data_IF_621530579106
#
_entry.id   IF_621530579106
#
_cell.length_a   1.000
_cell.length_b   1.000
_cell.length_c   1.000
_cell.angle_alpha   90.00
_cell.angle_beta   90.00
_cell.angle_gamma   90.00
#
_symmetry.space_group_name_H-M   'P 1'
#
loop_
_entity.id
_entity.type
_entity.pdbx_description
1 polymer ?
#
# COMPACT_ATOMS: atom_id res chain seq x y z
N UNK A 1 -0.49 3.99 -33.00
CA UNK A 1 0.68 2.95 -31.72
C UNK A 1 -0.39 2.54 -30.60
N UNK A 2 -0.13 1.17 -30.39
CA UNK A 2 -0.77 0.17 -29.76
C UNK A 2 -0.35 0.49 -28.60
N UNK A 3 -0.82 0.75 -27.17
CA UNK A 3 -0.51 0.94 -25.87
C UNK A 3 0.42 -0.64 -25.32
N UNK A 4 1.13 -0.30 -25.04
CA UNK A 4 2.18 -1.18 -24.04
C UNK A 4 1.42 -2.38 -23.53
N UNK A 5 0.38 -1.72 -22.67
CA UNK A 5 -0.31 -3.10 -22.03
C UNK A 5 -1.08 -3.91 -22.85
N UNK A 6 -1.10 -3.77 -24.52
CA UNK A 6 -2.40 -4.60 -25.29
C UNK A 6 -1.11 -5.53 -25.92
N UNK A 7 0.14 -4.99 -25.63
CA UNK A 7 1.02 -6.21 -26.46
C UNK A 7 1.20 -6.66 -25.10
N UNK A 8 1.21 -7.01 -24.00
CA UNK A 8 1.26 -7.75 -23.25
C UNK A 8 0.55 -8.63 -22.70
N UNK A 9 -0.74 -8.33 -23.21
CA UNK A 9 -1.82 -9.22 -23.40
C UNK A 9 -1.99 -10.16 -24.52
N UNK A 10 -1.26 -9.68 -25.31
CA UNK A 10 -1.28 -11.38 -26.33
C UNK A 10 -0.59 -11.96 -26.72
N UNK A 11 0.59 -11.92 -25.69
CA UNK A 11 1.58 -13.24 -25.40
C UNK A 11 1.78 -13.79 -23.91
N UNK A 12 0.37 -14.97 -23.94
CA UNK A 12 0.35 -15.65 -22.93
C UNK A 12 1.35 -16.78 -22.51
N UNK A 13 1.98 -16.93 -21.43
CA UNK A 13 2.82 -18.12 -21.01
C UNK A 13 2.49 -18.86 -19.88
N UNK A 14 2.41 -20.11 -20.64
CA UNK A 14 2.47 -21.73 -19.63
C UNK A 14 1.69 -22.09 -18.71
N UNK A 15 0.95 -23.01 -19.03
CA UNK A 15 -0.25 -23.94 -18.08
C UNK A 15 0.76 -24.66 -16.85
N UNK A 16 1.03 -24.36 -15.45
CA UNK A 16 1.48 -25.24 -14.74
C UNK A 16 0.25 -24.78 -13.46
N UNK A 17 -0.65 -25.92 -13.15
CA UNK A 17 -1.49 -25.76 -11.99
C UNK A 17 -0.53 -25.96 -10.90
N UNK A 18 -0.42 -25.66 -9.74
CA UNK A 18 -0.63 -26.77 -8.38
C UNK A 18 -1.42 -26.38 -7.99
N UNK A 19 -1.94 -27.52 -6.91
CA UNK A 19 -3.31 -27.62 -6.86
C UNK A 19 -2.90 -27.23 -4.89
N UNK A 20 -4.09 -27.00 -4.56
CA UNK A 20 -4.31 -26.56 -2.88
C UNK A 20 -3.62 -25.73 -1.83
N UNK A 21 -4.11 -24.56 -1.54
CA UNK A 21 -4.70 -24.53 -0.33
C UNK A 21 -5.65 -23.30 -0.07
N UNK A 22 -7.37 -22.90 -0.03
CA UNK A 22 -8.07 -22.04 0.39
C UNK A 22 -7.66 -22.36 1.60
N UNK A 23 -7.18 -20.93 1.99
CA UNK A 23 -6.98 -20.32 3.21
C UNK A 23 -8.47 -19.26 3.46
N UNK A 24 -9.54 -20.20 3.98
CA UNK A 24 -10.80 -18.93 3.90
C UNK A 24 -10.69 -18.15 4.65
N UNK A 25 -9.92 -17.25 4.75
CA UNK A 25 -9.65 -16.12 6.17
C UNK A 25 -9.42 -15.14 4.78
N UNK A 26 -10.30 -14.16 4.41
CA UNK A 26 -10.45 -13.19 4.83
C UNK A 26 -10.98 -12.47 3.19
N UNK A 27 -12.50 -12.49 3.31
CA UNK A 27 -13.11 -12.14 2.22
C UNK A 27 -12.99 -10.61 1.88
N UNK A 28 -11.75 -9.73 1.42
CA UNK A 28 -11.68 -9.02 1.05
C UNK A 28 -12.61 -8.58 -0.20
N UNK A 29 -14.27 -8.13 0.10
CA UNK A 29 -14.74 -7.51 -0.92
C UNK A 29 -14.33 -6.26 -0.75
N UNK A 30 -13.84 -5.98 -2.04
CA UNK A 30 -13.01 -4.08 -2.67
C UNK A 30 -14.10 -4.01 -3.61
N UNK A 31 -15.28 -3.25 -2.92
CA UNK A 31 -15.80 -2.00 -4.20
C UNK A 31 -15.09 -0.77 -4.22
N UNK A 32 -14.55 -0.85 -5.10
CA UNK A 32 -13.73 -0.05 -5.94
C UNK A 32 -14.76 1.42 -6.38
N UNK A 33 -15.08 2.13 -5.69
CA UNK A 33 -15.98 3.38 -5.96
C UNK A 33 -15.29 4.73 -6.57
N UNK A 34 -15.17 4.54 -8.17
CA UNK A 34 -14.97 5.84 -8.92
C UNK A 34 -15.39 7.11 -8.34
N UNK A 35 -15.08 8.25 -7.69
CA UNK A 35 -15.28 9.55 -7.54
C UNK A 35 -14.17 10.27 -7.83
N UNK A 36 -14.57 11.58 -8.62
CA UNK A 36 -13.38 13.06 -8.84
C UNK A 36 -13.39 13.38 -7.58
N UNK A 37 -12.31 13.21 -7.20
CA UNK A 37 -12.41 14.61 -6.03
C UNK A 37 -12.01 15.74 -6.15
N UNK A 38 -12.59 17.21 -6.12
CA UNK A 38 -12.16 18.14 -6.87
C UNK A 38 -10.92 18.72 -6.45
N UNK A 39 -10.06 19.34 -7.24
CA UNK A 39 -8.91 20.07 -6.86
C UNK A 39 -8.82 21.55 -6.48
N UNK A 40 -9.17 21.58 -4.97
CA UNK A 40 -8.56 23.09 -4.49
C UNK A 40 -8.38 22.28 -3.60
N UNK A 41 -6.86 23.24 -2.77
CA UNK A 41 -5.64 22.94 -2.17
C UNK A 41 -4.79 21.62 -1.79
N UNK A 42 -3.86 21.94 -1.38
CA UNK A 42 -2.86 20.72 -0.89
C UNK A 42 -4.02 20.16 0.60
N UNK A 43 -4.49 19.47 0.45
CA UNK A 43 -5.07 18.60 1.48
C UNK A 43 -4.49 17.88 1.90
N UNK A 44 -3.63 17.34 3.20
CA UNK A 44 -3.11 15.87 3.44
C UNK A 44 -3.53 14.27 2.65
N UNK A 45 -3.33 13.69 2.65
CA UNK A 45 -4.10 12.03 2.22
C UNK A 45 -4.83 12.07 3.04
N UNK A 46 -5.07 11.91 4.17
CA UNK A 46 -6.02 11.97 5.37
C UNK A 46 -7.12 12.76 5.61
N UNK A 47 -7.20 14.30 5.00
CA UNK A 47 -8.33 15.18 4.71
C UNK A 47 -8.83 14.91 3.52
N UNK A 48 -8.45 14.71 2.53
CA UNK A 48 -9.16 14.26 1.27
C UNK A 48 -10.06 12.70 1.50
N UNK A 49 -9.05 11.85 2.36
CA UNK A 49 -10.17 10.88 2.70
C UNK A 49 -11.38 11.03 3.97
N UNK A 50 -11.07 11.84 5.11
CA UNK A 50 -12.15 12.49 5.54
C UNK A 50 -12.87 12.98 4.98
N UNK A 51 -12.72 13.97 3.93
CA UNK A 51 -13.72 14.78 3.63
C UNK A 51 -14.77 13.48 2.71
N UNK A 52 -14.01 12.33 2.08
CA UNK A 52 -14.85 11.29 1.48
C UNK A 52 -16.29 10.88 2.38
N UNK A 53 -14.80 10.58 3.73
CA UNK A 53 -16.29 9.96 4.69
C UNK A 53 -17.50 10.94 5.11
N UNK A 54 -16.67 12.52 5.16
CA UNK A 54 -18.00 12.80 5.57
C UNK A 54 -19.30 13.20 4.18
N UNK A 55 -18.69 12.71 3.02
CA UNK A 55 -19.78 13.32 1.70
C UNK A 55 -20.35 11.55 1.80
N UNK A 56 -19.99 10.26 2.32
CA UNK A 56 -20.47 9.52 1.37
C UNK A 56 -20.97 8.27 2.51
N UNK A 57 -20.28 8.83 3.97
CA UNK A 57 -21.10 7.74 4.87
C UNK A 57 -19.55 6.55 5.25
N UNK A 58 -20.07 6.32 6.35
CA UNK A 58 -19.13 4.42 5.89
C UNK A 58 -19.85 3.48 5.22
N UNK A 59 -21.05 4.09 4.55
CA UNK A 59 -21.64 2.92 4.11
C UNK A 59 -22.43 2.30 5.21
N UNK A 60 -23.59 0.85 5.26
CA UNK A 60 -24.26 0.21 5.68
C UNK A 60 -24.10 0.31 7.34
N UNK A 61 -22.46 0.30 7.33
CA UNK A 61 -21.88 -0.48 9.11
C UNK A 61 -20.61 0.54 9.44
N UNK A 62 -20.94 1.61 10.54
CA UNK A 62 -19.84 2.20 11.15
C UNK A 62 -18.50 0.88 10.76
N UNK A 63 -16.92 1.49 10.52
CA UNK A 63 -16.48 0.37 11.03
C UNK A 63 -15.44 0.70 12.47
N UNK A 64 -14.72 -0.06 12.74
CA UNK A 64 -13.79 -0.55 13.99
C UNK A 64 -12.80 0.71 13.88
N UNK A 65 -12.53 0.54 12.46
CA UNK A 65 -10.83 1.59 12.56
C UNK A 65 -11.00 2.72 10.98
N UNK A 66 -10.44 3.48 11.38
CA UNK A 66 -10.41 4.26 9.84
C UNK A 66 -8.84 4.45 9.94
N UNK A 67 -8.56 4.28 8.75
CA UNK A 67 -6.83 4.33 8.53
C UNK A 67 -6.30 4.55 6.73
N UNK A 68 -4.86 4.35 6.37
CA UNK A 68 -4.41 4.27 5.38
C UNK A 68 -4.05 3.15 5.10
N UNK A 69 -4.14 2.82 3.68
CA UNK A 69 -3.39 1.85 2.91
C UNK A 69 -1.82 1.66 3.62
N UNK A 70 -1.13 2.65 3.35
CA UNK A 70 0.45 3.37 3.94
C UNK A 70 1.10 2.46 5.37
N UNK A 71 -0.22 2.92 6.21
CA UNK A 71 -0.15 2.33 7.56
C UNK A 71 -0.56 0.84 8.06
N UNK A 72 -1.44 0.60 7.23
CA UNK A 72 -1.69 -0.86 7.12
C UNK A 72 -0.56 -1.89 6.43
N UNK A 73 0.19 -1.50 5.61
CA UNK A 73 1.28 -1.98 5.34
C UNK A 73 2.52 -1.78 6.10
N UNK A 74 2.79 -0.95 6.55
CA UNK A 74 3.67 -0.51 7.94
C UNK A 74 3.69 -1.39 8.90
N UNK A 75 2.50 -1.01 9.46
CA UNK A 75 2.04 -2.63 10.64
C UNK A 75 2.62 -4.08 10.55
N UNK A 76 2.20 -3.93 9.03
CA UNK A 76 2.41 -5.78 8.58
C UNK A 76 4.20 -6.17 8.27
N UNK A 77 4.37 -4.95 8.16
CA UNK A 77 6.01 -5.26 7.96
C UNK A 77 7.12 -4.94 8.91
N UNK A 78 6.16 -4.60 9.89
CA UNK A 78 7.27 -3.88 11.64
C UNK A 78 7.52 -2.76 10.49
N UNK A 79 7.59 -1.70 10.36
CA UNK A 79 8.36 -0.52 9.76
C UNK A 79 7.71 0.35 10.93
N UNK A 80 9.04 1.03 11.69
CA UNK A 80 9.10 1.92 12.78
C UNK A 80 8.21 3.44 12.19
N UNK A 81 6.78 3.51 12.91
CA UNK A 81 6.13 5.14 12.61
C UNK A 81 5.96 5.49 14.07
N UNK A 82 5.50 7.36 13.80
CA UNK A 82 4.67 7.88 15.21
C UNK A 82 3.35 7.59 14.47
N UNK A 83 2.72 7.09 15.78
CA UNK A 83 1.22 6.96 14.87
C UNK A 83 0.20 7.84 15.83
N UNK A 84 -1.12 8.78 15.44
CA UNK A 84 -1.76 9.51 16.20
C UNK A 84 -2.92 8.05 16.17
N UNK A 85 -3.73 8.33 17.09
CA UNK A 85 -4.59 7.42 17.15
C UNK A 85 -6.21 8.14 17.80
N UNK A 86 -6.59 8.31 17.59
CA UNK A 86 -8.16 8.81 18.68
C UNK A 86 -9.04 8.45 18.37
N UNK A 87 -10.27 8.22 19.15
CA UNK A 87 -11.54 7.73 18.85
C UNK A 87 -12.73 8.53 18.64
N UNK A 88 -13.73 9.04 17.76
CA UNK A 88 -14.37 10.04 17.71
C UNK A 88 -15.74 9.24 17.10
N UNK A 89 -16.80 9.53 18.03
CA UNK A 89 -18.42 9.16 17.41
C UNK A 89 -18.55 7.27 17.25
N UNK A 90 -17.46 6.52 18.35
CA UNK A 90 -17.46 5.57 18.47
C UNK A 90 -16.56 4.38 17.44
N UNK A 91 -15.55 5.35 16.59
CA UNK A 91 -14.92 4.74 15.35
C UNK A 91 -13.67 5.26 16.16
N UNK A 92 -12.52 4.34 15.61
CA UNK A 92 -11.43 4.43 16.05
C UNK A 92 -10.28 5.01 14.47
N UNK A 93 -10.06 5.87 15.14
CA UNK A 93 -8.86 7.07 13.71
C UNK A 93 -7.55 6.55 14.09
N UNK A 94 -6.85 5.89 13.01
CA UNK A 94 -5.39 5.87 12.95
C UNK A 94 -4.62 6.27 12.02
N UNK A 95 -3.66 7.50 12.29
CA UNK A 95 -2.83 7.93 11.43
C UNK A 95 -1.26 7.74 11.32
N UNK A 96 -0.81 7.49 10.39
CA UNK A 96 0.79 7.84 10.57
C UNK A 96 0.91 9.29 10.06
N UNK A 97 2.26 9.39 10.81
CA UNK A 97 2.40 11.25 10.96
C UNK A 97 3.83 11.08 10.54
N UNK A 98 4.94 9.97 10.02
CA UNK A 98 5.99 10.25 9.34
C UNK A 98 6.52 11.07 7.98
N UNK A 99 7.12 12.07 7.83
CA UNK A 99 7.47 12.40 6.54
C UNK A 99 7.57 11.27 5.52
N UNK A 100 7.19 11.21 4.44
CA UNK A 100 7.76 10.84 3.33
C UNK A 100 8.94 11.03 2.56
N UNK A 101 9.55 10.48 2.14
CA UNK A 101 11.04 10.67 2.18
C UNK A 101 11.17 10.95 0.38
N UNK A 102 11.87 12.19 0.16
CA UNK A 102 11.61 13.09 -1.01
C UNK A 102 12.10 12.69 -2.09
N UNK A 103 13.29 11.99 -1.68
CA UNK A 103 14.80 11.51 -3.10
C UNK A 103 13.73 10.09 -3.71
N UNK A 104 13.06 9.25 -3.11
CA UNK A 104 12.48 8.27 -3.58
C UNK A 104 11.19 8.68 -4.66
N UNK A 105 10.85 9.32 -4.61
CA UNK A 105 9.79 10.36 -5.19
C UNK A 105 10.20 10.09 -6.52
N UNK A 106 10.86 10.85 -6.67
CA UNK A 106 10.73 11.35 -8.67
C UNK A 106 11.30 10.49 -9.39
N UNK A 107 12.31 8.87 -9.48
CA UNK A 107 12.33 7.77 -9.90
C UNK A 107 10.80 7.42 -10.03
N UNK A 108 10.03 7.37 -8.84
CA UNK A 108 8.56 6.49 -8.78
C UNK A 108 7.60 7.31 -9.65
N UNK A 109 8.11 8.80 -9.39
CA UNK A 109 7.12 9.50 -10.67
C UNK A 109 7.08 9.68 -11.71
N UNK A 110 8.33 9.70 -12.46
CA UNK A 110 8.26 9.30 -13.50
C UNK A 110 8.40 8.11 -14.02
N UNK A 111 8.62 7.14 -13.43
CA UNK A 111 8.49 5.90 -13.95
C UNK A 111 6.19 5.39 -13.96
N UNK A 112 5.83 5.67 -12.59
CA UNK A 112 4.41 6.19 -12.76
C UNK A 112 3.64 6.69 -13.76
N UNK A 113 4.33 8.07 -13.91
CA UNK A 113 4.03 8.94 -15.32
C UNK A 113 3.86 7.96 -17.30
N UNK A 114 5.60 7.61 -16.94
CA UNK A 114 5.31 6.83 -17.85
C UNK A 114 4.97 5.85 -18.38
N UNK A 115 4.28 4.54 -17.03
CA UNK A 115 3.44 3.88 -17.07
C UNK A 115 1.82 4.01 -17.69
N UNK A 116 1.53 4.81 -16.82
CA UNK A 116 -0.02 5.71 -16.93
C UNK A 116 0.03 6.96 -18.03
N UNK A 117 0.64 7.33 -18.80
CA UNK A 117 0.67 8.58 -19.48
C UNK A 117 -0.38 8.22 -20.50
N UNK A 118 -1.56 9.04 -21.23
CA UNK A 118 -2.61 8.87 -21.82
C UNK A 118 -2.35 9.48 -23.25
N UNK A 119 -1.07 9.96 -23.32
CA UNK A 119 -0.41 11.03 -24.49
C UNK A 119 0.82 11.32 -24.72
N UNK A 120 1.36 11.13 -25.55
CA UNK A 120 3.23 11.12 -25.61
C UNK A 120 3.58 12.77 -24.90
N UNK A 121 2.62 13.65 -25.26
CA UNK A 121 2.93 14.71 -24.77
C UNK A 121 2.59 15.29 -23.01
N UNK A 122 1.69 14.08 -22.38
CA UNK A 122 0.97 14.51 -20.87
C UNK A 122 2.53 15.38 -20.21
N UNK A 123 2.35 15.85 -19.61
CA UNK A 123 3.00 16.59 -18.43
C UNK A 123 3.08 15.88 -16.91
N UNK A 124 4.35 15.46 -16.76
CA UNK A 124 4.63 15.05 -14.93
C UNK A 124 3.70 16.08 -14.16
N UNK A 125 2.58 15.81 -13.47
CA UNK A 125 2.06 16.04 -12.49
C UNK A 125 2.01 15.57 -11.28
N UNK A 126 2.43 15.88 -10.31
CA UNK A 126 1.87 15.73 -8.85
C UNK A 126 0.95 15.92 -8.14
N UNK A 127 -0.34 16.68 -8.87
CA UNK A 127 -1.85 17.13 -7.83
C UNK A 127 -2.35 16.02 -8.40
N UNK A 128 -2.26 14.98 -9.28
CA UNK A 128 -3.29 13.96 -9.35
C UNK A 128 -3.24 12.67 -8.92
N UNK A 129 -3.19 12.23 -7.62
CA UNK A 129 -3.35 11.19 -7.04
C UNK A 129 -4.27 10.67 -7.01
N UNK A 130 -5.03 8.79 -7.99
CA UNK A 130 -5.92 8.61 -7.99
C UNK A 130 -5.76 7.75 -6.97
N UNK A 131 -6.84 7.47 -5.67
CA UNK A 131 -6.60 6.67 -4.37
C UNK A 131 -8.51 5.77 -4.51
N UNK A 132 -7.68 4.50 -4.08
CA UNK A 132 -8.99 3.77 -3.82
C UNK A 132 -9.06 3.58 -1.79
N UNK A 133 -10.54 3.61 -1.93
CA UNK A 133 -11.27 3.44 -0.68
C UNK A 133 -11.88 2.36 -0.66
N UNK A 134 -11.36 1.17 0.25
CA UNK A 134 -11.80 -0.22 0.62
C UNK A 134 -12.19 -0.55 1.97
N UNK A 135 -12.46 -1.88 2.02
CA UNK A 135 -13.58 -2.13 3.42
C UNK A 135 -12.37 -4.03 3.83
N UNK A 136 -12.05 -4.09 4.47
CA UNK A 136 -11.22 -4.83 5.29
C UNK A 136 -12.09 -5.44 6.66
N UNK A 137 -12.28 -7.00 6.71
CA UNK A 137 -11.94 -7.18 7.76
C UNK A 137 -11.50 -8.38 8.47
N UNK A 138 -11.42 -7.96 9.84
CA UNK A 138 -10.44 -9.19 10.32
C UNK A 138 -11.05 -10.25 11.05
N UNK A 139 -10.94 -11.61 10.67
CA UNK A 139 -11.27 -12.29 11.52
C UNK A 139 -10.34 -13.45 12.74
N UNK A 140 -10.93 -13.58 13.53
CA UNK A 140 -10.27 -14.80 14.77
C UNK A 140 -11.33 -15.79 14.88
N UNK A 141 -10.72 -16.91 14.46
CA UNK A 141 -11.54 -18.07 14.91
C UNK A 141 -12.92 -18.32 13.76
N UNK A 142 -12.56 -17.33 12.81
CA UNK A 142 -13.94 -17.59 11.52
C UNK A 142 -14.63 -16.46 11.86
N UNK A 143 -14.51 -15.55 13.42
CA UNK A 143 -15.62 -14.56 13.54
C UNK A 143 -15.22 -13.30 13.07
N UNK A 144 -15.60 -12.44 12.40
CA UNK A 144 -15.48 -11.21 12.37
C UNK A 144 -14.74 -10.64 13.54
N UNK A 145 -14.14 -9.73 13.74
CA UNK A 145 -13.62 -9.56 15.05
C UNK A 145 -13.14 -7.76 15.28
N UNK A 146 -12.58 -7.50 13.45
CA UNK A 146 -12.49 -6.10 13.27
C UNK A 146 -12.70 -5.70 12.21
N UNK A 147 -13.76 -4.44 11.95
CA UNK A 147 -13.69 -3.60 10.74
C UNK A 147 -12.93 -3.02 10.16
N UNK A 148 -12.16 -2.58 9.31
CA UNK A 148 -11.43 -1.38 8.80
C UNK A 148 -11.96 -0.36 7.57
N UNK A 149 -11.94 0.60 7.56
CA UNK A 149 -12.16 1.36 6.76
C UNK A 149 -10.69 1.91 6.20
N UNK A 150 -10.43 2.10 5.29
CA UNK A 150 -8.80 2.58 5.02
C UNK A 150 -8.70 3.49 2.95
N UNK A 151 -7.97 3.87 3.28
CA UNK A 151 -7.77 4.99 1.65
C UNK A 151 -6.18 4.85 1.31
N UNK A 152 -6.06 4.41 0.15
CA UNK A 152 -4.43 4.62 -0.47
C UNK A 152 -4.61 5.21 -2.03
N UNK A 153 -3.30 5.55 -2.35
CA UNK A 153 -2.83 5.78 -3.98
C UNK A 153 -3.23 4.08 -4.35
N UNK A 154 -3.30 4.40 -5.56
CA UNK A 154 -3.54 3.13 -6.41
C UNK A 154 -2.29 4.05 -8.03
N UNK A 155 -1.38 3.09 -8.08
CA UNK A 155 -0.59 3.36 -9.16
C UNK A 155 -1.34 3.46 -10.43
N UNK A 156 -1.41 2.16 -10.79
CA UNK A 156 -1.95 1.98 -12.28
C UNK A 156 -3.34 1.30 -12.12
N UNK A 157 -4.29 1.71 -13.65
CA UNK A 157 -5.42 0.76 -13.65
C UNK A 157 -6.29 0.48 -14.61
N UNK A 158 -5.76 -0.53 -14.92
CA UNK A 158 -6.35 -1.48 -16.35
C UNK A 158 -8.01 -2.07 -16.62
N UNK A 159 -8.76 -0.92 -17.16
CA UNK A 159 -10.18 -1.27 -17.55
C UNK A 159 -9.88 -2.72 -18.43
N UNK A 160 -10.35 -4.07 -18.03
CA UNK A 160 -10.50 -5.16 -18.68
C UNK A 160 -11.54 -5.04 -19.99
N UNK A 161 -11.36 -5.66 -20.90
CA UNK A 161 -12.31 -5.70 -22.03
C UNK A 161 -14.29 -6.25 -21.53
N UNK A 162 -14.36 -7.07 -20.26
CA UNK A 162 -15.03 -7.09 -19.78
C UNK A 162 -15.64 -6.32 -18.97
N UNK A 163 -15.43 -4.91 -18.46
CA UNK A 163 -15.39 -3.46 -18.03
C UNK A 163 -14.70 -4.03 -16.45
N UNK A 164 -14.25 -4.80 -15.79
CA UNK A 164 -13.67 -5.24 -14.58
C UNK A 164 -12.42 -4.48 -14.50
N UNK A 165 -12.15 -3.51 -13.41
CA UNK A 165 -10.79 -2.70 -13.40
C UNK A 165 -10.21 -3.87 -12.23
N UNK A 166 -8.37 -3.58 -13.23
CA UNK A 166 -7.49 -4.66 -12.26
C UNK A 166 -6.73 -3.34 -11.73
N UNK A 167 -5.73 -3.29 -10.85
CA UNK A 167 -5.61 -2.30 -9.73
C UNK A 167 -3.92 -2.62 -10.03
N UNK A 168 -3.14 -2.03 -10.26
CA UNK A 168 -1.57 -2.39 -10.36
C UNK A 168 -0.75 -1.62 -8.86
N UNK A 169 0.01 -2.40 -8.84
CA UNK A 169 1.16 -1.79 -7.69
C UNK A 169 2.52 -1.38 -9.00
N UNK A 170 3.26 0.15 -9.16
CA UNK A 170 4.16 0.08 -10.09
C UNK A 170 5.41 0.60 -8.71
N UNK A 171 6.58 0.10 -8.92
CA UNK A 171 7.75 0.03 -7.97
C UNK A 171 8.77 0.50 -8.61
N UNK A 172 9.65 0.87 -8.23
CA UNK A 172 10.98 1.50 -9.33
C UNK A 172 12.24 0.72 -8.07
N UNK A 173 13.13 -0.32 -8.27
CA UNK A 173 14.25 -0.73 -7.19
C UNK A 173 15.47 -0.60 -8.06
N UNK A 174 16.65 -0.21 -7.16
CA UNK A 174 17.94 -0.32 -7.47
C UNK A 174 18.55 -2.03 -7.69
N UNK A 175 18.73 -2.02 -8.66
CA UNK A 175 19.43 -3.67 -9.29
C UNK A 175 18.35 -4.70 -9.45
N UNK A 176 16.80 -3.94 -9.66
CA UNK A 176 15.63 -4.66 -9.84
C UNK A 176 15.79 -6.30 -8.62
N UNK A 177 14.58 -7.47 -8.91
CA UNK A 177 14.73 -8.48 -8.15
C UNK A 177 16.18 -9.28 -8.65
N UNK A 178 17.17 -9.26 -9.37
CA UNK A 178 18.32 -9.32 -9.28
C UNK A 178 19.87 -9.44 -7.91
N UNK A 179 18.84 -8.15 -7.34
CA UNK A 179 19.76 -7.56 -6.21
C UNK A 179 19.42 -8.38 -4.92
N UNK A 180 19.98 -8.87 -4.28
CA UNK A 180 19.03 -9.40 -2.74
C UNK A 180 18.98 -8.39 -1.55
N UNK A 181 19.26 -7.25 -2.01
CA UNK A 181 19.01 -6.16 -0.97
C UNK A 181 16.98 -5.83 -1.41
N UNK A 182 16.62 -6.16 -2.60
CA UNK A 182 14.85 -6.13 -3.01
C UNK A 182 14.57 -7.06 -2.35
N UNK A 183 14.89 -8.53 -2.10
CA UNK A 183 14.18 -9.01 -1.79
C UNK A 183 13.88 -9.41 0.01
N UNK A 184 15.05 -9.15 0.93
CA UNK A 184 15.17 -9.08 2.39
C UNK A 184 14.81 -7.23 2.62
N UNK A 185 14.66 -6.33 1.91
CA UNK A 185 14.51 -5.09 2.29
C UNK A 185 12.66 -4.55 2.06
N UNK A 186 12.57 -4.91 0.66
CA UNK A 186 11.28 -4.44 -0.25
C UNK A 186 10.42 -5.82 -0.50
N UNK A 187 10.17 -6.92 -0.32
CA UNK A 187 9.87 -7.95 -0.86
C UNK A 187 8.53 -8.50 -0.24
N UNK A 188 8.74 -7.63 1.41
CA UNK A 188 7.67 -7.21 2.58
C UNK A 188 6.91 -6.69 1.84
N UNK A 189 7.41 -5.24 2.01
CA UNK A 189 6.50 -4.41 1.73
C UNK A 189 5.47 -3.93 0.34
N UNK A 190 6.27 -4.59 -0.33
CA UNK A 190 5.86 -4.71 -1.60
C UNK A 190 4.62 -5.65 -1.85
N UNK A 191 4.37 -6.73 -1.25
CA UNK A 191 3.87 -8.06 -0.76
C UNK A 191 2.10 -7.20 -0.04
N UNK A 192 2.70 -6.43 1.27
CA UNK A 192 1.02 -6.05 2.07
C UNK A 192 0.91 -4.55 1.04
N UNK A 193 1.26 -3.57 0.82
CA UNK A 193 1.46 -2.74 -0.50
C UNK A 193 0.09 -3.54 -1.23
N UNK A 194 0.79 -4.39 -2.18
CA UNK A 194 -0.17 -4.74 -3.21
C UNK A 194 -1.37 -5.69 -2.53
N UNK A 195 -0.99 -6.10 -1.47
CA UNK A 195 -2.39 -6.88 -0.86
C UNK A 195 -3.28 -5.99 -0.15
N UNK A 196 -3.43 -4.89 0.11
CA UNK A 196 -4.09 -3.46 0.91
C UNK A 196 -4.86 -2.91 -0.40
N UNK A 197 -3.98 -3.22 -1.10
CA UNK A 197 -4.69 -2.15 -2.73
C UNK A 197 -5.68 -3.17 -3.65
N UNK A 198 -5.65 -4.33 -3.07
CA UNK A 198 -6.57 -5.33 -3.76
C UNK A 198 -5.53 -5.42 -5.41
N UNK A 199 -4.14 -5.21 -5.07
CA UNK A 199 -3.69 -5.66 -6.88
C UNK A 199 -3.13 -6.84 -6.78
N UNK A 200 -3.16 -7.75 -7.33
CA UNK A 200 -2.81 -8.80 -7.71
C UNK A 200 -1.40 -8.97 -8.24
N UNK A 201 -0.98 -7.81 -8.72
CA UNK A 201 0.52 -7.95 -9.12
C UNK A 201 1.04 -6.74 -9.17
N UNK A 202 2.62 -7.06 -9.07
CA UNK A 202 2.93 -5.53 -8.78
C UNK A 202 4.34 -5.67 -10.16
N UNK A 203 4.25 -4.16 -10.82
CA UNK A 203 5.08 -4.08 -12.15
C UNK A 203 6.07 -3.56 -11.14
N UNK A 204 7.63 -4.02 -11.31
CA UNK A 204 8.84 -3.81 -11.15
C UNK A 204 9.67 -2.89 -12.14
N UNK A 205 10.31 -1.88 -12.23
CA UNK A 205 11.26 -1.33 -13.12
C UNK A 205 12.97 -1.42 -12.20
N UNK A 206 13.26 -2.31 -12.73
CA UNK A 206 14.98 -2.43 -12.22
C UNK A 206 15.84 -1.24 -12.71
N UNK A 207 16.49 -0.61 -12.18
CA UNK A 207 17.18 0.45 -12.74
C UNK A 207 18.48 0.45 -12.48
N UNK A 208 19.38 1.35 -12.93
CA UNK A 208 20.91 1.42 -12.61
C UNK A 208 20.50 2.63 -11.79
N UNK A 209 22.29 2.99 -11.48
CA UNK A 209 22.49 3.92 -10.02
C UNK A 209 23.06 4.63 -10.91
N UNK A 210 24.58 5.09 -10.06
CA UNK A 210 25.06 6.40 -10.23
C UNK A 210 26.52 5.83 -11.42
N UNK A 211 26.72 4.84 -11.37
CA UNK A 211 27.24 3.16 -12.34
C UNK A 211 26.13 2.99 -13.51
N UNK A 212 27.16 3.04 -14.82
CA UNK A 212 26.53 1.80 -15.84
C UNK A 212 26.58 0.89 -15.50
N UNK A 213 25.46 -0.43 -16.20
CA UNK A 213 25.69 -1.52 -15.64
C UNK A 213 26.34 -2.56 -16.71
N UNK A 214 27.42 -3.48 -16.52
CA UNK A 214 27.27 -4.20 -18.11
C UNK A 214 26.64 -5.52 -17.71
N UNK A 215 26.44 -6.06 -18.24
CA UNK A 215 25.53 -7.26 -18.03
C UNK A 215 25.71 -8.43 -19.77
N UNK A 216 26.14 -9.66 -19.12
CA UNK A 216 26.32 -10.37 -20.01
C UNK A 216 24.98 -11.49 -20.40
N UNK A 217 24.66 -11.24 -22.14
CA UNK A 217 22.99 -11.39 -21.72
C UNK A 217 23.23 -12.25 -23.21
N UNK A 218 23.30 -14.14 -23.27
CA UNK A 218 23.56 -14.64 -24.44
C UNK A 218 24.82 -14.32 -25.07
N UNK A 219 25.92 -14.29 -24.23
CA UNK A 219 27.51 -13.98 -24.65
C UNK A 219 27.70 -12.45 -25.32
N UNK A 220 27.01 -11.83 -25.22
CA UNK A 220 26.84 -10.74 -25.45
C UNK A 220 26.55 -9.28 -24.37
N UNK A 221 28.07 -8.52 -24.44
CA UNK A 221 28.22 -7.45 -23.65
C UNK A 221 27.23 -6.40 -23.39
N UNK A 222 26.00 -6.29 -22.76
CA UNK A 222 25.08 -4.97 -23.06
C UNK A 222 25.41 -4.18 -21.81
N UNK A 223 25.90 -2.81 -22.11
CA UNK A 223 25.84 -1.81 -20.89
C UNK A 223 24.60 -0.86 -21.36
N UNK A 224 24.26 -0.98 -19.53
CA UNK A 224 23.52 0.03 -19.33
C UNK A 224 23.78 1.45 -18.75
N UNK A 225 22.88 2.52 -19.44
CA UNK A 225 23.44 3.85 -19.07
C UNK A 225 23.25 4.12 -17.34
N UNK A 226 23.72 4.79 -16.64
CA UNK A 226 23.32 5.18 -15.49
C UNK A 226 22.34 5.43 -15.47
N UNK A 227 21.68 5.75 -14.23
CA UNK A 227 20.21 6.06 -14.06
C UNK A 227 18.80 5.98 -15.09
N UNK A 228 19.60 4.65 -15.67
CA UNK A 228 18.29 4.21 -16.88
C UNK A 228 17.51 2.46 -16.24
N UNK A 229 16.57 2.65 -16.75
CA UNK A 229 15.78 1.43 -16.10
C UNK A 229 16.05 0.84 -17.52
N UNK A 230 16.60 -0.57 -17.20
CA UNK A 230 16.93 -1.62 -17.87
C UNK A 230 16.13 -3.02 -18.03
N UNK A 231 15.50 -3.05 -17.40
CA UNK A 231 14.50 -4.26 -17.12
C UNK A 231 13.14 -4.04 -16.44
N UNK A 232 11.96 -4.33 -17.04
CA UNK A 232 10.45 -4.32 -16.56
C UNK A 232 10.22 -6.02 -15.91
N UNK A 233 9.57 -5.79 -14.98
CA UNK A 233 9.08 -7.57 -14.74
C UNK A 233 8.10 -6.96 -13.95
N UNK A 234 6.97 -7.82 -14.17
CA UNK A 234 5.26 -7.99 -13.48
C UNK A 234 5.76 -9.57 -12.95
N UNK A 235 5.36 -9.06 -11.63
CA UNK A 235 5.78 -10.07 -10.40
C UNK A 235 4.27 -10.27 -9.70
N UNK A 236 3.25 -11.58 -9.76
CA UNK A 236 2.04 -12.04 -8.98
C UNK A 236 2.63 -11.88 -7.40
N UNK A 237 1.78 -11.44 -6.88
CA UNK A 237 1.99 -10.91 -5.65
C UNK A 237 1.70 -12.29 -4.86
N UNK A 238 1.26 -13.09 -5.03
CA UNK A 238 0.85 -14.31 -4.24
C UNK A 238 2.18 -15.30 -4.48
N UNK A 239 2.76 -14.98 -5.62
CA UNK A 239 4.13 -15.67 -5.66
C UNK A 239 5.45 -15.05 -4.90
N UNK A 240 5.08 -13.54 -4.15
CA UNK A 240 6.30 -13.03 -3.71
C UNK A 240 7.01 -13.54 -2.46
N UNK A 241 6.35 -14.36 -1.84
CA UNK A 241 6.62 -14.95 -0.46
C UNK A 241 7.58 -16.22 -0.95
N UNK A 242 6.95 -16.83 -1.95
CA UNK A 242 7.74 -17.75 -2.64
C UNK A 242 9.04 -17.72 -2.52
N UNK A 243 9.28 -16.34 -3.66
CA UNK A 243 10.32 -16.43 -4.16
C UNK A 243 11.40 -15.42 -3.65
N UNK A 244 10.79 -14.63 -2.57
CA UNK A 244 11.78 -14.26 -1.05
C UNK A 244 12.16 -15.43 -0.26
N UNK A 245 11.14 -16.40 -0.37
CA UNK A 245 11.98 -17.65 0.44
C UNK A 245 13.53 -17.95 0.75
N UNK A 246 13.75 -18.29 -0.71
CA UNK A 246 14.95 -18.84 -0.99
C UNK A 246 16.14 -17.75 -1.13
N UNK A 247 15.68 -16.28 -0.98
CA UNK A 247 17.05 -15.29 -0.96
C UNK A 247 16.81 -14.62 0.32
N UNK A 248 16.37 -14.97 0.97
CA UNK A 248 16.05 -14.25 2.31
C UNK A 248 17.30 -14.73 3.47
N UNK A 249 18.74 -14.46 3.84
CA UNK A 249 19.39 -14.84 4.62
C UNK A 249 19.25 -14.24 5.94
N UNK A 250 18.65 -13.66 6.37
CA UNK A 250 17.65 -12.88 7.31
C UNK A 250 16.24 -13.02 7.61
N UNK A 251 15.76 -12.72 9.16
CA UNK A 251 14.66 -13.46 9.39
C UNK A 251 13.66 -13.61 8.12
N UNK A 252 12.93 -15.19 7.69
CA UNK A 252 11.82 -14.59 7.00
C UNK A 252 10.76 -14.24 7.40
N UNK A 253 10.25 -12.95 6.62
CA UNK A 253 9.11 -12.77 7.10
C UNK A 253 8.07 -13.65 5.88
N UNK A 254 6.75 -13.98 6.77
CA UNK A 254 5.55 -14.83 6.58
C UNK A 254 4.24 -13.63 6.39
N UNK A 255 3.50 -13.72 5.54
CA UNK A 255 1.92 -13.86 5.27
C UNK A 255 1.36 -13.96 6.83
N UNK A 256 1.91 -14.99 7.58
CA UNK A 256 1.06 -14.81 8.69
C UNK A 256 1.54 -14.36 9.73
N UNK A 257 2.82 -13.82 10.33
CA UNK A 257 3.48 -13.24 11.03
C UNK A 257 3.02 -11.59 10.56
N UNK A 258 2.67 -11.34 9.51
CA UNK A 258 2.33 -9.88 9.52
C UNK A 258 0.79 -9.74 9.42
N UNK A 259 0.14 -11.35 9.21
CA UNK A 259 -1.41 -10.61 9.65
C UNK A 259 -1.34 -11.13 11.50
N UNK A 260 -0.61 -11.54 11.93
CA UNK A 260 -0.51 -11.60 13.44
C UNK A 260 -0.31 -10.40 13.70
N UNK A 261 1.19 -9.60 13.12
CA UNK A 261 1.64 -8.24 13.74
C UNK A 261 0.27 -7.12 13.54
N UNK A 262 -0.69 -7.67 12.80
CA UNK A 262 -1.97 -6.30 12.36
C UNK A 262 -2.88 -6.31 13.35
N UNK A 263 -2.60 -8.15 13.75
CA UNK A 263 -4.13 -8.49 15.00
C UNK A 263 -3.26 -8.21 16.23
N UNK A 264 -2.21 -7.78 16.65
CA UNK A 264 -1.82 -7.37 17.87
C UNK A 264 -1.61 -6.22 17.83
N UNK A 265 -1.74 -5.11 16.77
CA UNK A 265 -1.93 -3.89 16.49
C UNK A 265 -3.18 -3.47 17.14
N UNK A 266 -4.10 -3.67 16.55
CA UNK A 266 -5.49 -3.87 16.22
C UNK A 266 -5.89 -3.65 17.59
N UNK A 267 -5.88 -5.19 18.57
CA UNK A 267 -6.57 -5.43 19.83
C UNK A 267 -5.84 -4.59 20.45
N UNK A 268 -4.39 -4.37 20.29
CA UNK A 268 -3.37 -3.25 21.43
C UNK A 268 -4.27 -1.87 20.82
N UNK A 269 -4.88 -1.40 20.25
CA UNK A 269 -5.17 -0.21 19.86
C UNK A 269 -6.56 -0.06 20.74
N UNK A 270 -7.71 -1.19 20.24
CA UNK A 270 -8.65 -1.60 20.82
C UNK A 270 -9.09 -1.92 22.12
N UNK A 271 -7.70 -2.27 22.73
CA UNK A 271 -7.80 -1.87 24.35
C UNK A 271 -7.27 -0.97 25.15
N UNK A 272 -6.74 -0.04 24.49
CA UNK A 272 -7.04 1.41 25.64
C UNK A 272 -7.18 2.63 24.68
N UNK A 273 -8.27 2.38 23.83
CA UNK A 273 -9.03 3.70 22.99
C UNK A 273 -10.23 2.58 23.20
N UNK A 274 -10.49 3.54 24.35
CA UNK A 274 -12.38 2.66 25.06
C UNK A 274 -12.99 3.67 24.80
N UNK A 275 -13.21 5.18 25.53
CA UNK A 275 -14.14 6.09 25.25
C UNK A 275 -14.12 7.09 24.13
N UNK A 276 -14.93 7.75 23.70
CA UNK A 276 -14.76 8.73 22.45
C UNK A 276 -14.08 9.75 23.41
N UNK A 277 -13.23 10.66 22.56
CA UNK A 277 -11.98 11.82 22.97
C UNK A 277 -10.55 11.37 23.28
N UNK A 278 -10.51 9.99 23.57
CA UNK A 278 -9.26 9.43 23.47
C UNK A 278 -8.68 9.30 22.48
N UNK A 279 -7.14 10.19 23.21
CA UNK A 279 -6.40 10.08 21.98
C UNK A 279 -4.86 9.38 22.29
N UNK A 280 -4.31 9.21 21.51
CA UNK A 280 -2.89 8.44 22.14
C UNK A 280 -2.33 8.71 21.10
N UNK A 281 -0.85 9.09 21.20
CA UNK A 281 0.33 9.04 20.26
C UNK A 281 0.71 7.03 20.73
N UNK A 282 1.16 6.89 19.40
CA UNK A 282 2.29 5.33 19.35
C UNK A 282 2.88 5.48 18.72
N UNK A 283 4.32 4.44 19.05
CA UNK A 283 5.57 4.72 18.35
C UNK A 283 6.30 3.38 18.80
N UNK A 284 7.68 2.72 18.14
CA UNK A 284 7.62 1.63 18.04
C UNK A 284 9.13 2.15 18.02
N UNK A 285 10.12 1.56 18.67
CA UNK A 285 11.75 1.42 18.31
C UNK A 285 12.13 0.95 17.62
N UNK A 286 12.96 0.91 16.19
CA UNK A 286 13.40 0.21 15.32
C UNK A 286 14.20 -1.11 15.75
N UNK A 287 13.45 -2.19 14.95
CA UNK A 287 13.56 -3.42 15.93
C UNK A 287 12.92 -3.79 17.06
N UNK A 288 12.61 -3.16 17.47
CA UNK A 288 12.07 -3.61 18.88
C UNK A 288 10.20 -4.52 18.52
N UNK A 289 9.68 -5.39 19.24
CA UNK A 289 8.43 -5.65 19.28
C UNK A 289 7.37 -5.25 19.80
N UNK A 290 8.21 -4.03 20.66
CA UNK A 290 6.65 -3.22 21.82
C UNK A 290 6.51 -1.98 21.17
N UNK A 291 5.73 -2.09 21.04
CA UNK A 291 4.86 -0.59 21.10
C UNK A 291 4.58 0.25 22.27
N UNK A 292 5.08 1.49 22.12
CA UNK A 292 4.81 2.73 23.59
C UNK A 292 4.07 2.95 23.55
N UNK A 293 2.86 3.30 24.05
CA UNK A 293 1.32 3.60 24.18
C UNK A 293 1.46 5.16 24.99
N UNK A 294 1.33 6.51 24.65
CA UNK A 294 1.21 7.85 25.31
C UNK A 294 -0.14 7.70 25.21
N UNK A 295 -0.72 8.32 26.08
CA UNK A 295 -2.51 9.59 26.08
C UNK A 295 -1.82 10.95 25.39
N UNK A 296 -2.31 11.06 24.96
CA UNK A 296 -1.30 12.97 24.45
C UNK A 296 -2.20 13.14 23.71
N UNK A 297 -3.62 14.38 24.31
CA UNK A 297 -4.69 14.90 23.75
C UNK A 297 -3.63 16.26 23.20
N UNK A 298 -3.19 16.82 23.10
CA UNK A 298 -2.49 17.85 22.48
C UNK A 298 -1.76 17.49 21.21
N UNK A 299 -0.95 16.16 21.32
CA UNK A 299 -0.01 15.84 20.35
C UNK A 299 -1.29 15.83 19.03
N UNK A 300 -2.62 15.21 19.69
CA UNK A 300 -3.67 14.35 18.59
C UNK A 300 -4.41 16.06 18.00
N UNK A 301 -4.71 16.71 18.78
CA UNK A 301 -5.69 17.60 18.61
C UNK A 301 -6.25 18.17 17.25
N UNK A 302 -5.17 18.40 16.34
CA UNK A 302 -4.48 18.85 14.98
C UNK A 302 -5.27 17.89 14.04
N UNK A 303 -4.87 16.50 14.37
CA UNK A 303 -5.77 15.39 13.85
C UNK A 303 -7.41 15.08 13.95
N UNK A 304 -7.76 14.83 15.22
CA UNK A 304 -8.55 15.34 15.89
C UNK A 304 -10.16 15.80 15.21
N UNK A 305 -9.34 17.59 15.26
CA UNK A 305 -10.47 18.57 15.01
C UNK A 305 -10.53 18.09 13.79
N UNK A 306 -9.71 17.87 12.44
CA UNK A 306 -9.52 17.37 11.22
C UNK A 306 -10.67 16.32 10.71
N UNK A 307 -11.07 15.44 11.61
CA UNK A 307 -12.05 14.50 11.28
C UNK A 307 -13.62 15.04 11.83
N UNK A 308 -13.43 15.91 12.88
CA UNK A 308 -14.69 16.59 13.21
C UNK A 308 -15.08 17.68 12.31
N UNK A 309 -14.28 18.30 11.57
CA UNK A 309 -14.19 19.56 10.74
C UNK A 309 -15.08 18.59 9.35
N UNK A 310 -14.48 17.55 9.14
CA UNK A 310 -14.77 16.66 7.55
C UNK A 310 -16.59 15.56 7.60
N UNK A 311 -16.19 15.77 8.89
CA UNK A 311 -17.53 14.19 9.90
C UNK A 311 -18.24 15.06 10.86
N UNK A 312 -18.98 15.90 10.54
CA UNK A 312 -19.72 16.85 12.09
C UNK A 312 -20.26 15.95 12.80
N UNK A 313 -21.72 15.07 11.88
CA UNK A 313 -22.20 14.76 12.69
C UNK A 313 -21.74 12.90 13.38
N UNK A 314 -20.48 12.65 14.24
CA UNK A 314 -19.65 11.62 14.60
C UNK A 314 -19.98 11.58 16.15
#
# INVERSE_FOLDING_TARGET
>A
MESFLDYIGQNGFGNQKPDFVTSKDVLQTATCSEKQINPRMQKSQMESFLDYIGQNGFGNQKPDFVTSKDLLKSVTSLETHLIHVCKVGGVIFVLKMDKENAMESKNQLIFNHLMTKKSENEPIRNDSIQKGVWKAEMLNGGKKEYSILYSGKVDAIQKTKMGKSRNYELEVAFGGCENDAFWWEKSCKLFWKSFFGASPSIIIASRTGEFALKKKINDIMITYPKNSIYEIKELSRDELPSLAAPNNQRPLWTVSDGKKNLYNFLKLVKSHVKRDGDCFVISRIPGSQKWNFKQDIASVGTFKEAIQISIPNL
#
